data_IF_577129717322
#
_entry.id   IF_577129717322
#
_cell.length_a   1.000
_cell.length_b   1.000
_cell.length_c   1.000
_cell.angle_alpha   90.00
_cell.angle_beta   90.00
_cell.angle_gamma   90.00
#
_symmetry.space_group_name_H-M   'P 1'
#
loop_
_entity.id
_entity.type
_entity.pdbx_description
1 polymer ?
#
# COMPACT_ATOMS: atom_id res chain seq x y z
N UNK A 1 21.30 2.53 2.78
CA UNK A 1 19.74 3.46 2.30
C UNK A 1 18.62 3.34 3.24
N UNK A 2 18.06 5.00 3.44
CA UNK A 2 17.08 4.63 4.90
C UNK A 2 15.73 3.45 4.55
N UNK A 3 15.49 2.31 5.36
CA UNK A 3 14.67 2.11 6.10
C UNK A 3 13.53 2.39 6.33
N UNK A 4 11.93 1.77 6.30
CA UNK A 4 10.90 2.53 6.95
C UNK A 4 11.29 2.95 8.42
N UNK A 5 11.26 4.06 9.18
CA UNK A 5 11.39 4.10 10.48
C UNK A 5 9.84 4.19 10.98
N UNK A 6 9.02 5.04 10.85
CA UNK A 6 7.89 5.19 10.97
C UNK A 6 7.73 5.39 12.48
N UNK A 7 7.24 5.28 13.24
CA UNK A 7 6.88 5.01 14.37
C UNK A 7 7.61 4.52 15.69
N UNK A 8 8.61 3.78 15.19
CA UNK A 8 9.48 2.38 15.49
C UNK A 8 9.18 1.25 15.36
N UNK A 9 7.67 0.92 15.73
CA UNK A 9 7.18 0.00 15.85
C UNK A 9 6.94 -1.64 14.58
N UNK A 10 7.47 -0.86 13.60
CA UNK A 10 7.63 -2.02 12.50
C UNK A 10 8.52 -1.46 10.99
N UNK A 11 9.96 -1.17 12.01
CA UNK A 11 11.10 -0.83 11.66
C UNK A 11 11.71 -1.19 10.61
N UNK A 12 11.94 -1.36 9.46
CA UNK A 12 12.44 -2.04 8.20
C UNK A 12 11.11 -2.88 7.79
N UNK A 13 9.84 -2.45 7.53
CA UNK A 13 8.67 -2.92 7.18
C UNK A 13 7.97 -2.09 6.03
N UNK A 14 9.26 -1.32 5.12
CA UNK A 14 9.16 -0.59 4.28
C UNK A 14 10.48 0.02 3.93
N UNK A 15 10.25 0.96 2.35
CA UNK A 15 11.25 1.71 1.89
C UNK A 15 11.55 3.24 2.34
N UNK A 16 12.27 3.95 1.65
CA UNK A 16 12.38 5.20 1.85
C UNK A 16 11.29 6.27 1.08
N UNK A 17 11.03 6.06 -0.11
CA UNK A 17 9.33 6.37 0.16
C UNK A 17 8.15 6.23 0.54
N UNK A 18 8.15 5.08 1.32
CA UNK A 18 7.28 4.95 2.62
C UNK A 18 7.57 5.87 3.52
N UNK A 19 8.69 6.41 4.07
CA UNK A 19 9.27 7.05 5.12
C UNK A 19 9.02 8.52 4.47
N UNK A 20 9.14 8.84 3.44
CA UNK A 20 8.73 10.15 3.26
C UNK A 20 7.51 10.60 2.87
N UNK A 21 6.46 9.56 2.78
CA UNK A 21 4.89 9.71 3.01
C UNK A 21 4.70 9.79 4.52
N UNK A 22 5.52 9.05 5.02
CA UNK A 22 5.34 8.94 6.32
C UNK A 22 5.33 10.63 7.34
N UNK A 23 6.95 11.10 6.62
CA UNK A 23 7.20 12.74 7.24
C UNK A 23 6.33 13.49 6.30
N UNK A 24 5.50 13.16 5.56
CA UNK A 24 4.38 14.98 4.65
C UNK A 24 3.57 14.87 5.75
N UNK A 25 2.70 13.78 6.40
CA UNK A 25 1.77 14.03 7.25
C UNK A 25 1.30 13.26 8.54
N UNK A 26 0.91 13.80 9.33
CA UNK A 26 0.31 12.87 10.88
C UNK A 26 -0.34 12.02 10.38
N UNK A 27 0.44 10.78 10.70
CA UNK A 27 -0.29 8.99 10.48
C UNK A 27 -0.66 8.99 12.08
N UNK A 28 -1.03 8.53 12.19
CA UNK A 28 -1.94 7.46 12.86
C UNK A 28 -2.15 6.57 12.91
N UNK A 29 -2.13 5.24 13.78
CA UNK A 29 -2.38 3.85 13.32
C UNK A 29 -4.16 3.37 13.71
N UNK A 30 -4.46 2.68 13.08
CA UNK A 30 -5.78 2.21 13.31
C UNK A 30 -5.66 1.03 14.03
N UNK A 31 -6.70 1.01 15.15
CA UNK A 31 -6.88 0.51 16.15
C UNK A 31 -7.07 -1.44 16.18
N UNK A 32 -6.75 -2.11 16.16
CA UNK A 32 -7.00 -3.40 15.75
C UNK A 32 -6.40 -3.68 14.27
N UNK A 33 -5.80 -2.78 13.69
CA UNK A 33 -5.01 -2.69 12.15
C UNK A 33 -3.61 -2.46 12.10
N UNK A 34 -3.00 -3.55 12.76
CA UNK A 34 -1.35 -3.31 13.19
C UNK A 34 -0.45 -2.93 11.18
N UNK A 35 0.09 -1.76 11.85
CA UNK A 35 0.80 -1.36 10.49
C UNK A 35 0.22 -0.85 9.73
N UNK A 36 -0.94 -0.08 9.66
CA UNK A 36 -2.05 0.61 9.18
C UNK A 36 -1.93 2.00 10.08
N UNK A 37 -2.23 3.00 8.60
CA UNK A 37 -2.21 4.12 9.27
C UNK A 37 -3.28 5.05 9.05
N UNK A 38 -4.31 6.18 9.14
CA UNK A 38 -4.73 6.81 8.79
C UNK A 38 -3.96 8.54 8.94
N UNK A 39 -4.44 9.47 8.09
CA UNK A 39 -4.59 11.03 8.89
C UNK A 39 -5.64 10.95 8.98
N UNK A 40 -5.79 11.48 10.94
CA UNK A 40 -7.44 12.10 10.91
C UNK A 40 -7.60 13.20 10.94
N UNK A 41 -8.63 14.00 10.22
CA UNK A 41 -9.00 15.34 10.35
C UNK A 41 -8.06 16.46 9.10
N UNK A 42 -6.75 15.83 8.35
CA UNK A 42 -6.10 16.15 7.47
C UNK A 42 -7.54 16.66 6.52
N UNK A 43 -7.55 17.72 6.51
CA UNK A 43 -8.69 18.01 5.16
C UNK A 43 -8.19 18.21 3.72
N UNK A 44 -6.78 18.31 3.49
CA UNK A 44 -5.91 18.71 2.57
C UNK A 44 -6.06 17.17 2.08
N UNK A 45 -5.59 15.86 2.59
CA UNK A 45 -5.66 14.54 2.00
C UNK A 45 -7.10 14.19 1.66
N UNK A 46 -7.96 14.54 2.85
CA UNK A 46 -9.49 14.26 1.99
C UNK A 46 -10.06 14.66 0.60
N UNK A 47 -9.42 15.19 0.43
CA UNK A 47 -9.78 16.05 -0.87
C UNK A 47 -8.72 15.74 -2.25
N UNK A 48 -7.78 14.99 -1.55
CA UNK A 48 -5.94 14.85 -3.02
C UNK A 48 -6.90 13.73 -3.62
N UNK A 49 -7.03 13.55 -4.38
CA UNK A 49 -6.80 12.27 -5.53
C UNK A 49 -5.63 11.24 -5.10
N UNK A 50 -5.25 10.06 -4.87
CA UNK A 50 -4.24 9.10 -4.71
C UNK A 50 -3.17 9.73 -5.42
N UNK A 51 -3.59 10.14 -6.99
CA UNK A 51 -2.60 10.87 -7.82
C UNK A 51 -1.68 12.15 -7.35
N UNK A 52 -2.54 12.78 -7.05
CA UNK A 52 -2.16 14.42 -6.44
C UNK A 52 -1.36 13.94 -5.06
N UNK A 53 -1.59 13.20 -3.96
CA UNK A 53 -1.09 13.04 -3.20
C UNK A 53 0.29 12.17 -3.61
N UNK A 54 0.33 11.34 -5.00
CA UNK A 54 1.83 10.61 -4.92
C UNK A 54 2.77 11.67 -5.54
N UNK A 55 2.18 12.81 -6.45
CA UNK A 55 3.21 13.38 -7.67
C UNK A 55 3.44 14.39 -6.41
N UNK A 56 3.18 14.72 -5.45
CA UNK A 56 3.86 15.01 -4.25
C UNK A 56 5.11 14.96 -3.61
N UNK A 57 5.38 13.82 -3.49
CA UNK A 57 6.36 13.07 -3.11
C UNK A 57 7.31 12.74 -3.93
N UNK A 58 7.31 12.34 -5.13
CA UNK A 58 8.13 12.43 -6.00
C UNK A 58 8.07 13.43 -6.99
N UNK A 59 9.47 13.84 -7.73
CA UNK A 59 9.53 14.75 -8.70
C UNK A 59 9.45 13.76 -9.97
N UNK A 60 8.44 14.36 -10.87
CA UNK A 60 8.75 14.09 -12.57
C UNK A 60 7.97 12.50 -12.55
N UNK A 61 6.54 12.38 -12.07
CA UNK A 61 6.57 11.16 -11.79
C UNK A 61 5.67 11.07 -13.69
N UNK A 62 6.44 9.76 -14.08
CA UNK A 62 5.54 9.53 -15.29
C UNK A 62 4.47 8.25 -15.27
N UNK A 63 3.37 8.82 -15.24
CA UNK A 63 1.89 7.77 -15.31
C UNK A 63 2.03 6.91 -16.64
N UNK A 64 2.09 5.67 -16.37
CA UNK A 64 1.54 4.96 -17.25
C UNK A 64 0.60 3.86 -16.91
N UNK A 65 -0.41 4.12 -17.69
CA UNK A 65 -1.40 2.99 -17.54
C UNK A 65 -0.49 1.20 -18.03
N UNK A 66 -1.07 0.15 -17.33
CA UNK A 66 -0.45 -0.86 -17.59
C UNK A 66 -1.86 -1.94 -18.15
N UNK A 67 -1.80 -2.17 -19.52
CA UNK A 67 -2.93 -3.35 -19.69
C UNK A 67 -2.32 -4.59 -20.05
N UNK A 68 -2.20 -5.33 -18.21
CA UNK A 68 -1.50 -6.46 -18.29
C UNK A 68 -2.41 -7.70 -16.93
N UNK A 69 -3.85 -7.09 -16.67
CA UNK A 69 -4.28 -7.49 -15.65
C UNK A 69 -5.70 -7.32 -15.66
N UNK A 70 -6.89 -7.94 -15.11
CA UNK A 70 -8.18 -7.72 -15.31
C UNK A 70 -8.44 -6.50 -14.34
N UNK A 71 -7.26 -5.79 -13.90
CA UNK A 71 -8.07 -4.65 -12.90
C UNK A 71 -7.36 -3.48 -14.01
N UNK A 72 -7.59 -2.23 -13.80
CA UNK A 72 -6.67 -0.55 -14.47
C UNK A 72 -5.73 -0.80 -13.40
N UNK A 73 -4.40 -0.56 -14.19
CA UNK A 73 -3.13 -0.54 -13.11
C UNK A 73 -2.27 0.64 -14.21
N UNK A 74 -1.68 1.10 -12.48
CA UNK A 74 -0.94 2.46 -13.17
C UNK A 74 0.58 2.26 -12.64
N UNK A 75 1.44 2.36 -13.22
CA UNK A 75 3.04 2.86 -12.89
C UNK A 75 3.28 4.07 -12.77
N UNK A 76 3.75 4.42 -11.73
CA UNK A 76 4.66 5.83 -11.23
C UNK A 76 6.01 5.43 -11.72
N UNK A 77 6.94 6.12 -12.16
CA UNK A 77 8.56 6.58 -12.80
C UNK A 77 9.21 7.60 -12.60
N UNK A 78 10.20 7.44 -12.07
CA UNK A 78 11.39 8.49 -12.42
C UNK A 78 12.56 8.37 -12.72
N UNK A 79 12.13 8.41 -14.26
CA UNK A 79 13.51 8.15 -15.57
C UNK A 79 13.12 6.47 -15.61
N UNK A 80 13.96 6.14 -15.28
CA UNK A 80 13.96 4.46 -16.02
C UNK A 80 12.71 3.85 -14.55
N UNK A 81 12.94 4.40 -13.41
CA UNK A 81 12.88 3.85 -12.31
C UNK A 81 11.55 3.36 -12.01
N UNK A 82 10.70 2.58 -11.75
CA UNK A 82 9.39 2.43 -10.97
C UNK A 82 9.33 3.02 -9.65
N UNK A 83 8.87 4.03 -9.00
CA UNK A 83 8.33 4.44 -8.13
C UNK A 83 6.93 3.94 -7.32
N UNK A 84 6.05 3.47 -7.86
CA UNK A 84 5.25 3.10 -7.22
C UNK A 84 4.16 1.91 -8.68
N UNK A 85 3.65 0.87 -8.18
CA UNK A 85 2.95 0.51 -8.80
C UNK A 85 1.24 0.55 -8.14
N UNK A 86 0.46 0.84 -9.10
CA UNK A 86 -1.04 0.98 -8.54
C UNK A 86 -1.93 -0.05 -9.17
N UNK A 87 -3.22 -0.17 -8.68
CA UNK A 87 -4.25 -1.48 -9.13
C UNK A 87 -5.50 -0.55 -8.54
N UNK A 88 -6.47 -0.79 -9.58
CA UNK A 88 -7.72 0.39 -9.38
C UNK A 88 -9.06 -0.86 -9.42
N UNK A 89 -9.63 -1.42 -7.44
CA UNK A 89 -10.74 -2.00 -7.80
C UNK A 89 -11.70 -1.04 -7.65
N UNK A 90 -12.40 -0.84 -8.70
CA UNK A 90 -13.93 -0.75 -8.84
C UNK A 90 -14.76 -0.68 -7.87
N UNK A 91 -15.75 -0.36 -7.36
CA UNK A 91 -17.30 -0.26 -6.55
C UNK A 91 -18.06 -1.13 -7.68
N UNK A 92 -18.39 -2.40 -6.82
CA UNK A 92 -19.57 -3.10 -7.57
C UNK A 92 -20.65 -2.87 -7.35
N UNK A 93 -20.91 -1.96 -6.18
CA UNK A 93 -22.21 -1.69 -5.80
C UNK A 93 -22.60 0.00 -5.08
N UNK A 94 -23.28 0.70 -5.43
CA UNK A 94 -23.28 1.84 -5.09
C UNK A 94 -23.10 1.89 -2.89
N UNK A 95 -22.86 0.78 -2.42
CA UNK A 95 -23.12 0.45 -1.14
C UNK A 95 -21.46 0.53 -0.98
N UNK A 96 -20.69 0.22 -1.84
CA UNK A 96 -18.77 0.11 -1.37
C UNK A 96 -18.41 0.92 -1.87
N UNK A 97 -17.26 1.13 -1.79
CA UNK A 97 -16.41 2.47 -2.23
C UNK A 97 -15.22 1.56 -3.37
N UNK A 98 -15.26 2.96 -4.05
CA UNK A 98 -13.80 2.54 -4.99
C UNK A 98 -12.38 2.33 -4.23
N UNK A 99 -11.40 1.73 -4.68
CA UNK A 99 -10.47 1.45 -3.53
C UNK A 99 -9.02 1.23 -4.68
N UNK A 100 -8.39 2.29 -4.16
CA UNK A 100 -6.96 1.97 -5.38
C UNK A 100 -6.10 1.68 -3.95
N UNK A 101 -5.15 0.50 -4.55
CA UNK A 101 -3.81 0.03 -4.19
C UNK A 101 -2.62 0.21 -4.60
N UNK A 102 -1.54 0.96 -4.06
CA UNK A 102 -0.84 1.38 -4.32
C UNK A 102 0.60 0.58 -3.24
N UNK A 103 2.09 -0.57 -4.14
CA UNK A 103 3.02 -0.40 -3.40
C UNK A 103 4.36 0.15 -3.81
N UNK A 104 5.02 0.10 -2.75
CA UNK A 104 6.34 0.99 -3.03
C UNK A 104 7.86 0.11 -2.86
N UNK A 105 8.68 0.36 -4.00
CA UNK A 105 10.06 0.02 -3.51
C UNK A 105 10.50 -0.29 -2.36
N UNK A 106 10.92 -1.48 -2.04
CA UNK A 106 11.21 -2.34 -0.87
C UNK A 106 10.22 -1.87 -0.09
N UNK A 107 8.88 -2.21 -0.06
CA UNK A 107 7.73 -2.47 0.73
C UNK A 107 6.64 -1.10 0.75
N UNK A 108 5.60 -1.84 2.07
CA UNK A 108 4.36 -0.70 2.19
C UNK A 108 4.02 -0.33 0.59
N UNK A 109 3.04 0.77 1.25
CA UNK A 109 2.15 1.30 0.38
C UNK A 109 1.18 1.94 0.55
N UNK A 110 0.56 2.78 -0.43
CA UNK A 110 -0.93 3.51 -0.01
C UNK A 110 -2.21 2.88 -0.32
N UNK A 111 -2.76 2.63 0.53
CA UNK A 111 -4.18 2.12 -0.17
C UNK A 111 -5.08 3.57 0.47
N UNK A 112 -6.09 3.76 -1.11
CA UNK A 112 -6.63 4.56 -1.37
C UNK A 112 -8.63 4.30 -1.32
N UNK A 113 -9.66 4.88 -0.05
CA UNK A 113 -10.59 4.52 -0.66
C UNK A 113 -11.20 5.60 -1.03
N UNK A 114 -11.91 5.50 -2.42
CA UNK A 114 -12.96 6.58 -2.90
C UNK A 114 -14.41 6.51 -2.47
N UNK A 115 -14.89 7.87 -1.86
CA UNK A 115 -16.27 7.62 -1.37
C UNK A 115 -17.25 7.75 -2.45
N UNK A 116 -18.81 7.72 -2.71
CA UNK A 116 -19.34 8.67 -3.12
C UNK A 116 -20.11 10.10 -3.71
N UNK A 117 -19.42 10.58 -2.55
CA UNK A 117 -19.64 11.54 -2.21
C UNK A 117 -17.81 12.52 -2.55
N UNK A 118 -16.95 11.77 -3.00
CA UNK A 118 -15.86 12.43 -3.42
C UNK A 118 -14.90 12.67 -2.46
N UNK A 119 -15.13 12.08 -1.28
CA UNK A 119 -13.98 12.08 -0.33
C UNK A 119 -13.23 11.44 -0.51
N UNK A 120 -11.50 11.19 -0.25
CA UNK A 120 -10.82 9.83 -0.06
C UNK A 120 -10.21 9.99 1.49
N UNK A 121 -10.40 8.24 1.65
CA UNK A 121 -9.52 7.75 3.04
C UNK A 121 -8.11 7.48 2.54
N UNK A 122 -7.59 7.88 2.79
CA UNK A 122 -5.92 7.62 2.34
C UNK A 122 -5.35 6.56 3.50
N UNK A 123 -4.87 5.27 3.71
CA UNK A 123 -4.78 4.79 4.54
C UNK A 123 -2.62 4.72 3.99
N UNK A 124 -1.58 4.75 4.77
CA UNK A 124 -0.48 4.43 5.03
C UNK A 124 -0.56 3.06 5.50
N UNK A 125 0.30 2.10 4.78
CA UNK A 125 0.75 1.06 5.46
C UNK A 125 2.01 0.48 4.98
N UNK A 126 2.49 -0.49 6.14
CA UNK A 126 3.86 -1.11 6.48
C UNK A 126 3.76 -2.18 5.40
N UNK A 127 5.02 -2.88 4.91
CA UNK A 127 4.46 -4.07 3.94
C UNK A 127 3.41 -5.07 4.68
N UNK A 128 3.97 -5.62 5.39
CA UNK A 128 3.08 -6.26 6.64
C UNK A 128 1.81 -6.05 6.28
N UNK A 129 1.40 -4.65 6.98
CA UNK A 129 0.06 -4.48 6.76
C UNK A 129 -0.92 -4.24 5.89
N UNK A 130 -0.09 -4.09 4.40
CA UNK A 130 -0.34 -4.51 3.39
C UNK A 130 -0.79 -5.30 2.77
N UNK A 131 0.19 -6.64 3.08
CA UNK A 131 0.20 -7.30 2.40
C UNK A 131 -1.43 -8.26 2.94
N UNK A 132 -1.44 -8.19 4.53
CA UNK A 132 -2.72 -8.91 4.87
C UNK A 132 -3.82 -7.78 4.42
N UNK A 133 -3.66 -6.62 4.13
CA UNK A 133 -5.00 -6.27 3.58
C UNK A 133 -5.42 -6.67 2.13
N UNK A 134 -4.06 -7.05 1.08
CA UNK A 134 -4.66 -7.54 0.14
C UNK A 134 -4.96 -8.95 0.25
N UNK A 135 -4.27 -9.76 1.24
CA UNK A 135 -5.00 -11.01 1.40
C UNK A 135 -6.69 -11.31 1.79
N UNK A 136 -7.03 -10.32 2.51
CA UNK A 136 -8.21 -9.69 2.85
C UNK A 136 -9.61 -9.48 1.58
N UNK A 137 -8.99 -8.87 0.39
CA UNK A 137 -9.46 -8.14 -0.44
C UNK A 137 -9.10 -8.73 -1.89
N UNK A 138 -8.29 -9.14 -2.33
CA UNK A 138 -8.10 -10.37 -3.35
C UNK A 138 -7.16 -10.76 -3.04
N UNK A 139 -6.63 -12.01 -2.40
CA UNK A 139 -5.09 -12.72 -2.96
C UNK A 139 -4.61 -12.97 -4.01
N UNK A 140 -5.72 -13.14 -4.94
CA UNK A 140 -5.04 -13.65 -6.13
C UNK A 140 -4.96 -12.50 -7.51
N UNK A 141 -5.86 -11.39 -7.47
CA UNK A 141 -5.84 -10.40 -8.67
C UNK A 141 -4.54 -9.44 -8.47
N UNK A 142 -4.60 -8.76 -6.74
CA UNK A 142 -4.29 -7.86 -6.79
C UNK A 142 -2.42 -7.62 -6.55
N UNK A 143 -2.07 -9.29 -6.09
CA UNK A 143 -0.14 -9.21 -6.32
C UNK A 143 -0.04 -9.69 -7.83
N UNK A 144 -0.87 -9.73 -8.60
CA UNK A 144 -0.53 -10.03 -10.03
C UNK A 144 -0.67 -8.51 -10.93
N UNK A 145 -1.40 -7.98 -10.33
CA UNK A 145 -1.80 -6.47 -11.15
C UNK A 145 -0.82 -5.46 -10.35
N UNK A 146 -0.03 -5.42 -9.45
CA UNK A 146 0.73 -4.96 -8.57
C UNK A 146 1.93 -5.51 -8.93
N UNK A 147 2.45 -6.12 -9.63
CA UNK A 147 3.53 -7.24 -10.56
C UNK A 147 4.70 -7.43 -9.04
N UNK A 148 3.86 -7.83 -7.95
CA UNK A 148 4.32 -8.13 -6.75
C UNK A 148 5.39 -9.57 -6.81
N UNK A 149 7.10 -9.56 -6.54
CA UNK A 149 7.57 -10.48 -7.15
C UNK A 149 7.25 -11.94 -6.02
N UNK A 150 8.29 -12.87 -5.90
CA UNK A 150 8.01 -14.09 -6.34
C UNK A 150 7.78 -14.10 -4.52
N UNK A 151 8.50 -13.72 -3.84
CA UNK A 151 8.73 -13.75 -2.48
C UNK A 151 7.05 -12.89 -1.88
N UNK A 152 7.00 -11.38 -2.39
CA UNK A 152 5.92 -11.02 -1.89
C UNK A 152 4.32 -11.94 -1.92
N UNK A 153 4.47 -12.47 -3.58
CA UNK A 153 3.16 -13.37 -3.92
C UNK A 153 3.06 -14.37 -3.01
N UNK A 154 4.49 -15.31 -2.50
CA UNK A 154 4.75 -16.55 -1.39
C UNK A 154 3.98 -15.99 -0.42
N UNK A 155 4.46 -14.75 0.38
CA UNK A 155 3.71 -14.13 1.78
C UNK A 155 2.47 -13.75 1.68
N UNK A 156 1.57 -13.64 0.36
CA UNK A 156 0.32 -13.38 0.30
C UNK A 156 -0.54 -14.65 0.23
N UNK A 157 -0.06 -15.39 -0.30
CA UNK A 157 -0.27 -16.71 -0.48
C UNK A 157 -0.55 -17.56 1.09
N UNK A 158 0.83 -17.58 1.66
CA UNK A 158 0.52 -18.27 2.88
C UNK A 158 -0.42 -17.44 4.05
N UNK A 159 -0.21 -16.51 3.66
CA UNK A 159 -1.19 -15.38 4.99
C UNK A 159 -2.92 -15.62 5.03
N UNK A 160 -2.92 -16.11 3.86
CA UNK A 160 -4.18 -15.99 3.07
C UNK A 160 -4.99 -17.58 4.24
N UNK A 161 -4.34 -18.68 4.84
CA UNK A 161 -4.37 -19.67 5.56
C UNK A 161 -4.03 -19.38 6.76
N UNK A 162 -3.89 -18.22 7.46
CA UNK A 162 -4.19 -17.87 8.82
C UNK A 162 -5.11 -16.98 9.25
N UNK A 163 -5.96 -17.13 10.55
CA UNK A 163 -7.04 -16.58 11.05
C UNK A 163 -5.84 -14.94 11.19
N UNK A 164 -7.19 -14.24 11.43
CA UNK A 164 -6.72 -12.80 11.89
C UNK A 164 -5.58 -12.16 12.92
N UNK A 165 -5.39 -13.03 14.45
CA UNK A 165 -4.87 -13.00 15.20
C UNK A 165 -3.31 -13.53 15.10
N UNK A 166 -3.53 -14.46 14.05
CA UNK A 166 -1.77 -14.89 13.80
C UNK A 166 -1.55 -14.16 12.64
N UNK A 167 -2.07 -13.57 11.29
CA UNK A 167 -1.97 -12.75 10.17
C UNK A 167 -1.20 -11.51 11.40
N UNK A 168 -1.81 -10.55 12.26
CA UNK A 168 -1.64 -9.72 13.14
C UNK A 168 -0.08 -9.65 13.82
N UNK A 169 -0.01 -10.86 14.58
CA UNK A 169 1.08 -11.61 14.85
C UNK A 169 2.57 -11.69 13.84
N UNK A 170 2.27 -12.73 13.09
CA UNK A 170 3.05 -13.28 12.17
C UNK A 170 3.62 -11.90 11.31
N UNK A 171 2.43 -11.32 10.29
CA UNK A 171 3.32 -10.89 8.90
C UNK A 171 4.30 -10.35 8.92
N UNK A 172 5.01 -9.13 10.09
CA UNK A 172 5.69 -8.48 10.50
C UNK A 172 7.08 -9.14 10.71
N UNK A 173 7.29 -10.30 11.44
CA UNK A 173 8.16 -11.03 11.57
C UNK A 173 8.87 -11.94 10.12
N UNK A 174 7.80 -12.33 9.53
CA UNK A 174 7.91 -12.81 8.07
C UNK A 174 8.48 -12.26 7.26
N UNK A 175 8.01 -10.82 6.90
CA UNK A 175 8.25 -9.63 6.16
C UNK A 175 9.71 -9.65 6.36
N UNK A 176 10.29 -9.00 7.40
CA UNK A 176 11.53 -9.01 8.17
C UNK A 176 12.47 -9.89 7.36
N UNK A 177 12.19 -11.13 7.96
CA UNK A 177 12.87 -12.97 7.63
C UNK A 177 13.19 -12.79 6.34
N UNK A 178 12.18 -12.49 5.44
CA UNK A 178 12.36 -12.44 3.33
C UNK A 178 13.29 -11.23 3.34
N UNK A 179 13.40 -10.20 3.73
CA UNK A 179 14.01 -9.34 3.59
C UNK A 179 15.44 -9.58 4.18
N UNK A 180 15.72 -10.23 4.92
CA UNK A 180 17.22 -10.92 5.54
C UNK A 180 18.17 -11.45 4.31
N UNK A 181 17.12 -12.12 3.63
CA UNK A 181 17.72 -13.67 2.54
C UNK A 181 17.93 -12.88 1.09
N UNK A 182 17.46 -11.71 0.58
CA UNK A 182 17.34 -11.01 -0.38
C UNK A 182 18.76 -9.83 -0.25
#
# INVERSE_FOLDING_TARGET
MPEFIGNGDYAGDGGAVLQKLWESHKWKEIKNCPGRYVSPRDKKLCSATPTELLDTLISEVQWMAVTSCPLETIEGRTGDNVVFRGAHIAATTAKKDSSWFFTFPRGGGLITYEKADGVFVHTLNTESGLLRKMTAVDPNALPIALNLDREERFLVRTLQYLDDPSQNAGAYPLVLLMRMIV
#
